data_IF_813393507352
#
_entry.id   IF_813393507352
#
_cell.length_a   1.000
_cell.length_b   1.000
_cell.length_c   1.000
_cell.angle_alpha   90.00
_cell.angle_beta   90.00
_cell.angle_gamma   90.00
#
_symmetry.space_group_name_H-M   'P 1'
#
loop_
_entity.id
_entity.type
_entity.pdbx_description
1 polymer ?
#
# COMPACT_ATOMS: atom_id res chain seq x y z
N UNK A 1 -55.91 29.57 31.66
CA UNK A 1 -54.63 29.51 31.59
C UNK A 1 -54.35 30.34 32.20
N UNK A 2 -53.77 29.51 33.55
CA UNK A 2 -52.77 29.98 34.39
C UNK A 2 -51.89 31.16 34.56
N UNK A 3 -51.17 31.94 35.14
CA UNK A 3 -50.88 31.28 36.71
C UNK A 3 -50.80 32.88 37.09
N UNK A 4 -50.74 32.68 38.71
CA UNK A 4 -50.52 33.84 39.80
C UNK A 4 -49.61 33.47 41.08
N UNK A 5 -48.72 34.06 41.37
CA UNK A 5 -48.28 33.90 42.73
C UNK A 5 -47.21 33.18 43.21
N UNK A 6 -46.15 33.04 43.85
CA UNK A 6 -46.23 33.51 45.43
C UNK A 6 -44.67 33.93 45.53
N UNK A 7 -44.08 35.12 45.62
CA UNK A 7 -43.58 35.53 46.83
C UNK A 7 -42.49 34.80 47.83
N UNK A 8 -40.94 35.02 48.36
CA UNK A 8 -40.42 35.57 49.81
C UNK A 8 -40.00 34.46 50.25
N UNK A 9 -38.83 34.35 51.16
CA UNK A 9 -37.36 35.21 51.71
C UNK A 9 -36.73 34.60 52.61
N UNK A 10 -35.38 34.53 52.70
CA UNK A 10 -34.74 34.59 53.91
C UNK A 10 -34.02 33.48 54.96
N UNK A 11 -33.26 33.18 55.24
CA UNK A 11 -32.28 33.23 56.30
C UNK A 11 -30.90 32.55 56.19
N UNK A 12 -29.88 33.59 56.29
CA UNK A 12 -28.65 32.54 57.51
C UNK A 12 -28.72 33.06 58.94
N UNK A 13 -27.74 32.30 59.64
CA UNK A 13 -25.90 32.24 59.70
C UNK A 13 -25.55 30.95 60.70
N UNK A 14 -24.44 31.07 61.02
CA UNK A 14 -23.33 30.24 61.53
C UNK A 14 -22.82 29.10 62.21
N UNK A 15 -21.78 28.93 61.82
CA UNK A 15 -20.83 27.91 62.51
C UNK A 15 -21.07 26.66 63.42
N UNK A 16 -20.07 25.60 63.41
CA UNK A 16 -18.70 25.92 63.66
C UNK A 16 -18.18 23.97 63.73
N UNK A 17 -16.95 23.98 63.88
CA UNK A 17 -15.66 23.11 64.41
C UNK A 17 -15.83 21.14 64.09
N UNK A 18 -14.82 21.08 64.02
CA UNK A 18 -13.68 19.89 64.08
C UNK A 18 -14.25 18.68 64.31
N UNK A 19 -13.89 17.31 64.12
CA UNK A 19 -12.79 16.71 64.20
C UNK A 19 -12.28 15.60 63.70
N UNK A 20 -11.08 15.17 63.10
CA UNK A 20 -10.18 14.13 62.81
C UNK A 20 -10.52 12.63 62.90
N UNK A 21 -9.98 12.18 61.96
CA UNK A 21 -10.33 10.32 61.72
C UNK A 21 -9.56 9.73 60.37
N UNK A 22 -8.36 9.49 61.22
CA UNK A 22 -7.38 8.62 60.13
C UNK A 22 -7.77 7.15 59.65
N UNK A 23 -7.90 6.74 58.74
CA UNK A 23 -7.83 5.32 58.19
C UNK A 23 -6.27 5.17 56.95
N UNK A 24 -5.13 4.68 56.63
CA UNK A 24 -4.10 4.18 56.56
C UNK A 24 -4.83 3.35 55.43
N UNK A 25 -4.75 3.13 54.28
CA UNK A 25 -4.68 2.07 53.02
C UNK A 25 -3.70 2.12 52.31
N UNK A 26 -1.98 1.33 52.70
CA UNK A 26 -1.28 0.45 51.92
C UNK A 26 -1.24 0.92 50.50
N UNK A 27 -0.05 1.42 49.98
CA UNK A 27 0.66 1.24 49.08
C UNK A 27 1.09 -0.14 48.60
N UNK A 28 0.09 -0.61 47.62
CA UNK A 28 0.26 -1.56 46.79
C UNK A 28 1.03 -1.17 45.50
N UNK A 29 2.61 -1.36 45.34
CA UNK A 29 3.09 -0.64 44.19
C UNK A 29 3.31 -1.97 43.27
N UNK A 30 2.14 -1.85 42.44
CA UNK A 30 2.35 -2.74 41.11
C UNK A 30 3.75 -1.88 40.54
N UNK A 31 4.49 -3.10 40.49
CA UNK A 31 5.99 -2.77 39.36
C UNK A 31 5.58 -2.76 37.71
N UNK A 32 5.31 -1.73 37.48
CA UNK A 32 4.68 -1.22 35.69
C UNK A 32 6.25 -1.78 35.01
N UNK A 33 5.33 -2.86 34.33
CA UNK A 33 6.83 -3.58 33.39
C UNK A 33 6.73 -2.93 32.84
N UNK A 34 7.91 -1.69 32.54
CA UNK A 34 7.49 -0.71 31.20
C UNK A 34 8.04 -1.90 30.08
N UNK A 35 7.24 -2.36 29.08
CA UNK A 35 8.10 -2.37 27.65
C UNK A 35 8.37 -0.87 27.35
N UNK A 36 9.50 -0.88 26.78
CA UNK A 36 9.79 0.09 26.12
C UNK A 36 9.59 -0.11 24.10
N UNK A 37 8.78 0.90 24.63
CA UNK A 37 7.63 1.30 23.38
C UNK A 37 8.94 2.29 22.55
N UNK A 38 9.59 1.69 21.80
CA UNK A 38 10.55 2.62 21.27
C UNK A 38 9.76 3.37 19.83
N UNK A 39 9.92 4.45 20.34
CA UNK A 39 9.45 5.90 20.00
C UNK A 39 10.41 6.10 18.58
N UNK A 40 10.08 5.30 17.59
CA UNK A 40 10.59 5.98 16.11
C UNK A 40 10.44 7.41 15.77
N UNK A 41 11.07 8.35 16.23
CA UNK A 41 11.57 9.33 15.73
C UNK A 41 11.85 9.28 13.86
N UNK A 42 10.73 9.69 13.36
CA UNK A 42 10.40 10.05 12.07
C UNK A 42 11.10 11.12 11.82
N UNK A 43 12.50 11.25 11.45
CA UNK A 43 12.56 12.58 10.49
C UNK A 43 12.14 13.04 9.08
N UNK A 44 11.30 14.32 9.68
CA UNK A 44 11.18 14.75 8.25
C UNK A 44 12.07 14.69 6.87
N UNK A 45 12.02 13.65 6.15
CA UNK A 45 12.49 13.32 5.30
C UNK A 45 11.25 13.58 3.84
N UNK A 46 11.90 15.13 3.66
CA UNK A 46 11.61 15.77 2.45
C UNK A 46 12.20 14.94 1.54
N UNK A 47 11.04 14.62 0.53
CA UNK A 47 11.90 13.72 -0.25
C UNK A 47 13.24 14.64 -1.25
N UNK A 48 14.08 14.70 -0.40
CA UNK A 48 15.35 15.04 -0.84
C UNK A 48 15.93 14.02 -2.12
N UNK A 49 16.43 14.48 -3.29
CA UNK A 49 16.55 13.68 -4.36
C UNK A 49 18.44 13.47 -4.37
N UNK A 50 18.40 12.26 -3.11
CA UNK A 50 19.81 12.13 -2.43
C UNK A 50 19.96 11.08 -4.04
N UNK A 51 21.05 11.37 -4.73
CA UNK A 51 21.60 10.44 -5.63
C UNK A 51 22.24 9.36 -4.89
N UNK A 52 21.51 8.14 -5.11
CA UNK A 52 22.34 7.03 -4.15
C UNK A 52 22.37 6.60 -5.94
N UNK A 53 23.90 6.69 -6.47
CA UNK A 53 24.46 5.75 -7.41
C UNK A 53 24.54 4.67 -7.08
N UNK A 54 23.47 3.90 -7.53
CA UNK A 54 23.31 2.55 -7.76
C UNK A 54 23.91 2.41 -9.46
N UNK A 55 25.05 1.51 -9.36
CA UNK A 55 25.72 1.53 -10.51
C UNK A 55 25.20 1.75 -11.59
N UNK A 56 24.96 2.63 -12.10
CA UNK A 56 25.04 3.21 -13.51
C UNK A 56 25.47 2.46 -14.73
N UNK A 57 26.83 1.64 -14.14
CA UNK A 57 27.72 0.83 -15.18
C UNK A 57 27.02 -0.54 -15.39
N UNK A 58 26.25 -1.01 -14.47
CA UNK A 58 25.54 -2.52 -14.87
C UNK A 58 24.38 -2.45 -15.65
N UNK A 59 23.73 -1.81 -15.62
CA UNK A 59 22.20 -1.15 -16.38
C UNK A 59 22.62 -0.86 -17.61
N UNK A 60 23.79 0.05 -18.34
CA UNK A 60 24.21 0.61 -19.49
C UNK A 60 24.63 -0.52 -20.17
N UNK A 61 25.43 -1.23 -19.68
CA UNK A 61 26.09 -2.35 -20.24
C UNK A 61 25.31 -3.46 -21.02
N UNK A 62 24.14 -3.81 -19.99
CA UNK A 62 22.68 -4.41 -20.70
C UNK A 62 22.07 -4.14 -21.84
N UNK A 63 22.13 -2.51 -21.59
CA UNK A 63 21.27 -2.36 -22.59
C UNK A 63 22.05 -1.98 -24.30
N UNK A 64 23.55 -1.81 -23.97
CA UNK A 64 24.28 -1.67 -25.06
C UNK A 64 24.55 -2.47 -25.56
N UNK A 65 24.76 -4.01 -25.54
CA UNK A 65 25.31 -5.30 -25.39
C UNK A 65 23.66 -5.68 -26.46
N UNK A 66 22.45 -5.16 -26.05
CA UNK A 66 21.68 -6.06 -26.82
C UNK A 66 21.21 -4.85 -27.72
N UNK A 67 21.34 -3.76 -27.94
CA UNK A 67 21.03 -2.74 -29.07
C UNK A 67 22.40 -3.67 -30.38
N UNK A 68 23.73 -3.55 -29.95
CA UNK A 68 24.68 -4.51 -30.86
C UNK A 68 24.59 -5.44 -31.29
N UNK A 69 23.45 -6.10 -31.10
CA UNK A 69 23.34 -7.81 -31.39
C UNK A 69 21.99 -7.28 -32.04
N UNK A 70 21.10 -6.52 -31.91
CA UNK A 70 19.73 -6.43 -32.82
C UNK A 70 20.43 -5.87 -33.80
N UNK A 71 21.35 -5.11 -34.17
CA UNK A 71 21.40 -4.66 -35.45
C UNK A 71 21.92 -5.14 -36.21
N UNK A 72 22.97 -6.60 -35.62
CA UNK A 72 23.50 -7.60 -36.58
C UNK A 72 22.53 -8.62 -37.79
N UNK A 73 21.54 -8.56 -36.87
CA UNK A 73 20.49 -9.74 -37.87
C UNK A 73 19.89 -9.78 -38.97
N UNK A 74 20.07 -8.65 -39.52
CA UNK A 74 18.78 -8.11 -40.40
C UNK A 74 19.95 -8.93 -41.96
N UNK A 75 20.01 -9.39 -42.15
CA UNK A 75 20.72 -10.38 -43.72
C UNK A 75 20.31 -11.70 -43.36
N UNK A 76 19.27 -12.30 -43.70
CA UNK A 76 18.98 -13.72 -44.34
C UNK A 76 17.83 -13.92 -44.13
N UNK A 77 17.05 -13.79 -45.15
CA UNK A 77 15.84 -14.01 -45.87
C UNK A 77 16.68 -15.71 -46.36
N UNK A 78 15.81 -16.00 -46.18
CA UNK A 78 15.34 -17.58 -47.21
C UNK A 78 14.11 -18.50 -47.18
N UNK A 79 13.19 -19.27 -47.99
CA UNK A 79 12.05 -19.57 -47.85
C UNK A 79 12.44 -20.82 -47.49
N UNK A 80 11.18 -21.84 -46.82
CA UNK A 80 10.59 -23.19 -47.94
C UNK A 80 9.32 -23.33 -46.92
N UNK A 81 8.34 -24.08 -47.62
CA UNK A 81 6.81 -24.77 -48.07
C UNK A 81 6.71 -25.46 -46.37
N UNK A 82 5.57 -25.17 -46.45
CA UNK A 82 4.45 -25.88 -45.23
C UNK A 82 4.09 -27.67 -45.58
N UNK A 83 4.44 -28.34 -44.72
CA UNK A 83 2.94 -29.27 -44.31
C UNK A 83 3.21 -29.90 -43.07
N UNK A 84 2.25 -30.05 -42.28
CA UNK A 84 1.21 -31.14 -41.15
C UNK A 84 1.97 -31.09 -40.01
N UNK A 85 2.00 -30.71 -39.25
CA UNK A 85 1.45 -31.39 -37.51
C UNK A 85 1.19 -30.16 -36.83
N UNK A 86 0.46 -30.23 -36.30
CA UNK A 86 0.09 -29.27 -34.80
C UNK A 86 -0.81 -30.36 -33.76
N UNK A 87 0.89 -29.61 -32.83
CA UNK A 87 0.63 -30.09 -31.13
C UNK A 87 2.06 -30.07 -30.71
N UNK A 88 2.68 -28.83 -30.04
CA UNK A 88 3.56 -28.70 -30.24
C UNK A 88 4.75 -28.20 -30.57
N UNK A 89 4.72 -26.54 -31.35
CA UNK A 89 5.88 -25.84 -31.71
C UNK A 89 6.97 -26.03 -30.57
N UNK A 90 8.13 -26.42 -31.47
CA UNK A 90 9.35 -26.14 -29.99
C UNK A 90 9.55 -24.65 -29.41
N UNK A 91 9.28 -24.62 -28.26
CA UNK A 91 9.69 -23.08 -27.70
C UNK A 91 11.09 -22.59 -28.97
N UNK A 92 10.45 -21.19 -28.88
CA UNK A 92 11.66 -20.81 -30.02
C UNK A 92 13.06 -21.10 -29.02
N UNK A 93 13.99 -20.31 -29.55
CA UNK A 93 15.61 -19.71 -28.58
C UNK A 93 14.79 -18.39 -28.20
N UNK A 94 14.37 -17.37 -29.05
CA UNK A 94 14.16 -16.18 -28.66
C UNK A 94 12.74 -16.26 -27.16
N UNK A 95 11.98 -17.22 -27.49
CA UNK A 95 10.59 -17.68 -26.24
C UNK A 95 11.25 -17.92 -24.65
N UNK A 96 12.34 -18.69 -25.10
CA UNK A 96 13.25 -19.17 -23.96
C UNK A 96 13.81 -18.10 -23.33
N UNK A 97 14.49 -17.17 -23.90
CA UNK A 97 15.39 -16.40 -23.29
C UNK A 97 14.44 -15.00 -22.69
N UNK A 98 13.28 -14.98 -23.03
CA UNK A 98 11.98 -13.94 -22.80
C UNK A 98 11.73 -14.85 -21.69
N UNK A 99 11.29 -15.90 -21.64
CA UNK A 99 10.90 -16.34 -20.13
C UNK A 99 11.58 -16.59 -19.08
N UNK A 100 13.26 -16.61 -19.43
CA UNK A 100 13.91 -16.24 -18.39
C UNK A 100 14.36 -14.78 -18.11
N UNK A 101 14.01 -13.83 -19.05
CA UNK A 101 14.30 -12.89 -18.36
C UNK A 101 12.89 -12.26 -17.59
N UNK A 102 11.42 -12.49 -18.10
CA UNK A 102 10.40 -12.53 -17.06
C UNK A 102 10.52 -12.98 -15.85
N UNK A 103 11.75 -13.97 -15.32
CA UNK A 103 11.50 -14.70 -13.97
C UNK A 103 12.72 -13.54 -13.72
N UNK A 104 13.57 -13.35 -14.04
CA UNK A 104 14.54 -12.40 -13.39
C UNK A 104 13.85 -10.95 -13.20
N UNK A 105 12.95 -10.52 -13.65
CA UNK A 105 12.27 -9.62 -13.47
C UNK A 105 10.94 -9.65 -12.21
N UNK A 106 10.92 -10.90 -12.11
CA UNK A 106 9.48 -11.36 -11.03
C UNK A 106 10.65 -10.54 -9.52
N UNK A 107 11.75 -10.93 -9.69
CA UNK A 107 12.27 -10.99 -8.74
C UNK A 107 12.82 -9.49 -8.46
N UNK A 108 12.83 -9.07 -8.83
CA UNK A 108 12.97 -7.24 -8.37
C UNK A 108 11.74 -6.68 -8.07
N UNK A 109 12.40 -5.90 -6.62
CA UNK A 109 11.44 -4.80 -6.50
C UNK A 109 10.78 -3.87 -7.24
N UNK A 110 9.19 -3.52 -6.51
CA UNK A 110 8.83 -2.20 -7.43
C UNK A 110 9.23 -1.29 -7.65
N UNK A 111 10.17 -0.47 -6.37
CA UNK A 111 10.67 0.38 -6.77
C UNK A 111 12.18 0.42 -7.50
N UNK A 112 12.66 -0.71 -8.24
CA UNK A 112 13.45 -0.74 -9.23
C UNK A 112 13.20 -0.19 -10.37
N UNK A 113 11.66 0.16 -10.84
CA UNK A 113 11.18 0.30 -11.92
C UNK A 113 10.68 2.14 -12.04
N UNK A 114 11.36 2.75 -10.93
CA UNK A 114 11.33 4.49 -10.78
C UNK A 114 11.75 5.02 -12.15
N UNK A 115 12.59 4.28 -12.83
CA UNK A 115 13.35 5.03 -14.26
C UNK A 115 12.88 4.74 -15.62
N UNK A 116 11.59 3.54 -15.45
CA UNK A 116 11.30 3.21 -16.73
C UNK A 116 10.86 4.26 -17.35
N UNK A 117 10.43 5.60 -17.11
CA UNK A 117 9.70 6.43 -17.68
C UNK A 117 10.05 6.78 -19.05
N UNK A 118 11.47 7.03 -19.62
CA UNK A 118 12.30 7.38 -20.37
C UNK A 118 12.71 5.62 -21.34
N UNK A 119 12.21 4.59 -21.04
CA UNK A 119 12.88 3.12 -21.73
C UNK A 119 11.72 3.50 -23.11
N UNK A 120 12.50 3.04 -24.02
CA UNK A 120 12.02 2.85 -25.24
C UNK A 120 11.15 1.54 -24.85
N UNK A 121 9.65 2.17 -25.83
CA UNK A 121 8.57 1.19 -25.65
C UNK A 121 8.61 -0.44 -26.14
N UNK A 122 9.61 -0.55 -26.92
CA UNK A 122 9.69 -1.74 -27.45
C UNK A 122 10.64 -2.68 -26.30
N UNK A 123 11.05 -2.35 -24.96
CA UNK A 123 11.95 -2.53 -24.27
C UNK A 123 10.54 -2.49 -22.94
N UNK A 124 10.12 -1.45 -23.12
CA UNK A 124 9.38 -1.58 -22.00
C UNK A 124 7.98 -2.32 -21.45
N UNK A 125 7.46 -3.05 -23.03
CA UNK A 125 6.79 -3.55 -23.11
C UNK A 125 6.93 -5.32 -22.75
N UNK A 126 8.52 -5.37 -22.93
CA UNK A 126 8.56 -7.04 -22.06
C UNK A 126 8.30 -6.70 -20.52
N UNK A 127 9.16 -5.46 -19.84
CA UNK A 127 8.99 -5.61 -18.36
C UNK A 127 7.06 -5.07 -18.07
N UNK A 128 6.65 -4.80 -19.03
CA UNK A 128 4.98 -4.46 -18.72
C UNK A 128 4.20 -5.64 -18.42
N UNK A 129 5.07 -6.77 -18.99
CA UNK A 129 4.36 -8.61 -19.05
C UNK A 129 4.63 -9.13 -16.98
N UNK A 130 4.86 -8.05 -16.52
CA UNK A 130 5.36 -8.39 -15.14
C UNK A 130 4.68 -7.80 -14.21
N UNK A 131 4.73 -6.42 -14.38
CA UNK A 131 3.46 -5.43 -13.96
C UNK A 131 2.12 -6.14 -14.13
N UNK A 132 1.85 -6.85 -15.72
CA UNK A 132 0.02 -6.97 -15.24
C UNK A 132 0.28 -8.04 -14.62
N UNK A 133 1.18 -9.43 -14.77
CA UNK A 133 1.05 -10.12 -13.76
C UNK A 133 0.95 -10.21 -12.21
N UNK A 134 1.83 -9.10 -11.50
CA UNK A 134 1.28 -8.64 -10.52
C UNK A 134 -0.22 -7.58 -10.02
N UNK A 135 -1.07 -7.38 -11.00
CA UNK A 135 -2.33 -7.20 -11.39
C UNK A 135 -3.04 -8.14 -10.95
N UNK A 136 -2.98 -9.40 -11.90
CA UNK A 136 -3.94 -10.36 -11.78
C UNK A 136 -3.66 -10.46 -10.72
N UNK A 137 -2.32 -10.95 -9.76
CA UNK A 137 -2.16 -11.65 -8.25
C UNK A 137 -2.68 -10.69 -7.32
N UNK A 138 -2.85 -9.39 -7.76
CA UNK A 138 -3.31 -8.29 -6.74
C UNK A 138 -4.84 -8.54 -6.47
N UNK A 139 -5.00 -9.01 -7.67
CA UNK A 139 -7.33 -9.39 -8.23
C UNK A 139 -7.02 -10.21 -6.98
N UNK A 140 -6.41 -11.57 -7.05
CA UNK A 140 -6.47 -12.91 -6.18
C UNK A 140 -6.44 -12.29 -4.89
N UNK A 141 -5.38 -11.56 -4.54
CA UNK A 141 -4.97 -11.09 -3.16
C UNK A 141 -6.86 -10.31 -2.05
N UNK A 142 -7.50 -9.40 -2.84
CA UNK A 142 -8.50 -8.55 -2.83
C UNK A 142 -9.34 -9.59 -2.42
N UNK A 143 -9.78 -10.35 -3.00
CA UNK A 143 -10.94 -11.59 -2.85
C UNK A 143 -10.42 -12.28 -1.50
N UNK A 144 -9.03 -12.90 -1.65
CA UNK A 144 -8.61 -13.44 -0.40
C UNK A 144 -9.12 -12.75 0.96
N UNK A 145 -8.46 -11.44 0.77
CA UNK A 145 -8.81 -10.64 1.98
C UNK A 145 -10.14 -10.17 2.45
N UNK A 146 -10.68 -10.00 1.64
CA UNK A 146 -12.29 -9.92 1.86
C UNK A 146 -13.07 -11.13 2.38
N UNK A 147 -12.51 -12.74 1.97
CA UNK A 147 -12.81 -13.63 2.90
C UNK A 147 -11.96 -13.94 4.05
N UNK A 148 -11.01 -12.91 3.93
CA UNK A 148 -10.03 -12.79 5.47
C UNK A 148 -10.95 -12.18 6.44
N UNK A 149 -11.62 -11.21 5.85
CA UNK A 149 -12.03 -10.24 7.23
C UNK A 149 -13.91 -10.89 7.07
N UNK A 150 -14.28 -11.28 6.13
CA UNK A 150 -15.59 -11.83 6.26
C UNK A 150 -15.49 -13.20 7.57
N UNK A 151 -14.53 -13.59 7.92
CA UNK A 151 -14.23 -14.80 8.91
C UNK A 151 -14.14 -14.79 9.95
N UNK A 152 -14.06 -13.41 10.54
CA UNK A 152 -13.45 -13.08 11.46
C UNK A 152 -14.97 -12.35 12.45
N UNK A 153 -14.69 -13.46 14.02
CA UNK A 153 -15.67 -13.26 14.42
C UNK A 153 -16.07 -12.38 15.27
N UNK A 154 -16.85 -11.28 15.87
CA UNK A 154 -16.91 -10.61 16.71
C UNK A 154 -18.47 -10.45 17.39
N UNK A 155 -18.57 -9.48 18.89
CA UNK A 155 -19.50 -9.55 19.64
C UNK A 155 -20.41 -8.07 18.85
N UNK A 156 -21.25 -8.44 18.83
CA UNK A 156 -22.21 -7.27 18.63
C UNK A 156 -22.09 -5.80 19.71
N UNK A 157 -21.65 -4.60 18.76
CA UNK A 157 -21.45 -3.11 19.36
C UNK A 157 -19.90 -3.35 19.71
N UNK A 158 -19.27 -4.55 19.66
CA UNK A 158 -17.82 -4.37 20.13
C UNK A 158 -16.66 -3.45 19.88
N UNK A 159 -15.36 -3.81 20.28
CA UNK A 159 -14.75 -3.02 19.67
C UNK A 159 -14.26 -3.44 17.98
N UNK A 160 -13.76 -4.80 18.47
CA UNK A 160 -13.49 -5.69 17.51
C UNK A 160 -14.62 -5.70 15.99
N UNK A 161 -15.81 -5.10 16.36
CA UNK A 161 -16.60 -4.57 15.32
C UNK A 161 -16.16 -3.36 14.60
N UNK A 162 -15.73 -2.29 15.06
CA UNK A 162 -15.48 -1.34 14.68
C UNK A 162 -14.14 -1.16 13.84
N UNK A 163 -13.10 -2.16 14.69
CA UNK A 163 -11.83 -2.12 14.20
C UNK A 163 -11.94 -3.15 12.94
N UNK A 164 -12.69 -4.22 12.75
CA UNK A 164 -13.45 -4.63 11.34
C UNK A 164 -13.89 -3.65 10.38
N UNK A 165 -14.55 -2.59 10.62
CA UNK A 165 -15.22 -2.25 9.71
C UNK A 165 -13.84 -0.89 9.17
N UNK A 166 -12.93 -0.39 10.22
CA UNK A 166 -12.02 0.76 9.46
C UNK A 166 -11.21 -0.67 8.49
N UNK A 167 -10.65 -1.97 8.99
CA UNK A 167 -10.24 -2.58 8.13
C UNK A 167 -10.80 -2.72 6.46
N UNK A 168 -12.20 -2.73 6.60
CA UNK A 168 -12.96 -3.17 5.16
C UNK A 168 -13.00 -1.41 4.54
N UNK A 169 -12.74 -0.13 5.53
CA UNK A 169 -12.61 0.84 4.89
C UNK A 169 -11.14 0.89 4.34
N UNK A 170 -9.90 0.42 4.93
CA UNK A 170 -8.61 0.21 4.74
C UNK A 170 -8.53 -0.58 3.17
N UNK A 171 -9.45 -1.68 2.72
CA UNK A 171 -9.55 -2.24 1.88
C UNK A 171 -10.00 -1.42 0.88
N UNK A 172 -11.05 -0.67 0.65
CA UNK A 172 -11.61 -0.32 -0.14
C UNK A 172 -10.72 1.27 -0.33
N UNK A 173 -9.50 1.31 0.37
CA UNK A 173 -8.81 2.11 -0.19
C UNK A 173 -7.64 1.69 -1.34
N UNK A 174 -7.37 0.51 -0.65
CA UNK A 174 -6.10 -0.41 -0.99
C UNK A 174 -6.75 -0.60 -2.34
N UNK A 175 -8.32 -0.73 -2.91
CA UNK A 175 -8.81 -1.44 -4.47
C UNK A 175 -8.86 0.23 -5.15
N UNK A 176 -8.87 0.89 -4.71
CA UNK A 176 -8.59 2.27 -5.31
C UNK A 176 -7.49 2.75 -6.45
N UNK A 177 -6.44 1.76 -6.10
CA UNK A 177 -5.36 1.13 -7.10
C UNK A 177 -5.92 0.96 -8.64
N UNK A 178 -6.87 0.01 -8.53
CA UNK A 178 -7.60 -0.71 -9.79
C UNK A 178 -8.33 0.40 -10.54
N UNK A 179 -9.00 1.47 -10.01
CA UNK A 179 -9.42 2.66 -10.70
C UNK A 179 -8.81 3.39 -11.03
N UNK A 180 -7.63 3.47 -10.47
CA UNK A 180 -6.77 4.39 -11.33
C UNK A 180 -5.92 4.05 -12.27
N UNK A 181 -5.61 2.35 -12.33
CA UNK A 181 -4.57 1.85 -13.48
C UNK A 181 -5.91 1.81 -14.83
N UNK A 182 -7.31 1.61 -14.00
CA UNK A 182 -8.77 1.41 -15.50
C UNK A 182 -9.21 2.10 -16.03
N UNK A 183 -8.83 4.01 -15.30
CA UNK A 183 -8.72 4.71 -15.76
C UNK A 183 -7.69 5.26 -17.54
N UNK A 184 -6.23 4.90 -17.28
CA UNK A 184 -5.22 4.71 -17.98
C UNK A 184 -5.43 4.18 -18.92
N UNK A 185 -6.19 2.70 -19.03
CA UNK A 185 -6.42 1.05 -19.68
C UNK A 185 -6.37 1.86 -20.95
N UNK A 186 -7.12 2.67 -21.37
CA UNK A 186 -7.39 2.90 -22.58
C UNK A 186 -6.90 3.98 -23.58
N UNK A 187 -5.85 4.61 -22.43
CA UNK A 187 -5.04 6.07 -22.98
C UNK A 187 -3.91 5.41 -23.93
N UNK A 188 -3.53 6.20 -24.72
CA UNK A 188 -2.26 6.07 -25.80
C UNK A 188 -0.69 6.59 -24.63
N UNK A 189 -0.83 5.87 -23.86
CA UNK A 189 0.17 6.23 -22.46
C UNK A 189 1.36 5.46 -23.07
N UNK A 190 2.89 5.59 -23.31
CA UNK A 190 4.07 4.83 -23.51
C UNK A 190 3.90 3.69 -22.31
N UNK A 191 4.34 2.90 -22.66
CA UNK A 191 4.61 1.50 -21.72
C UNK A 191 5.40 2.02 -20.43
N UNK A 192 6.75 2.74 -21.01
CA UNK A 192 7.40 3.09 -19.55
C UNK A 192 6.73 4.16 -18.47
N UNK A 193 5.64 5.11 -19.10
CA UNK A 193 5.39 5.92 -17.76
C UNK A 193 4.51 5.39 -17.27
N UNK A 194 3.80 4.09 -17.92
CA UNK A 194 2.45 3.11 -17.07
C UNK A 194 3.39 2.26 -16.23
N UNK A 195 4.33 1.90 -16.62
CA UNK A 195 5.06 1.31 -15.67
C UNK A 195 5.55 1.32 -14.09
N UNK A 196 5.75 3.03 -14.44
CA UNK A 196 6.20 3.80 -13.16
C UNK A 196 5.11 3.98 -12.29
N UNK A 197 3.71 4.38 -12.72
CA UNK A 197 2.48 4.56 -12.07
C UNK A 197 2.18 3.36 -11.31
N UNK A 198 2.03 2.40 -12.38
CA UNK A 198 1.52 1.36 -11.96
C UNK A 198 2.02 0.31 -10.83
N UNK A 199 3.75 0.88 -10.99
CA UNK A 199 4.67 0.24 -9.62
C UNK A 199 4.42 0.70 -8.42
N UNK A 200 3.88 2.26 -8.83
CA UNK A 200 3.78 3.07 -7.35
C UNK A 200 2.24 2.52 -6.96
N UNK A 201 1.66 2.60 -7.80
CA UNK A 201 0.25 1.90 -7.31
C UNK A 201 0.12 0.59 -6.57
N UNK A 202 0.68 -0.05 -7.11
CA UNK A 202 0.61 -1.69 -6.44
C UNK A 202 1.61 -1.79 -5.04
N UNK A 203 2.98 -0.51 -5.19
CA UNK A 203 3.38 -0.83 -3.44
C UNK A 203 2.51 -0.20 -2.33
N UNK A 204 1.60 1.10 -2.88
CA UNK A 204 0.91 1.46 -1.80
C UNK A 204 -0.69 0.13 -1.95
N UNK A 205 -0.83 -0.36 -2.42
CA UNK A 205 -2.06 -1.90 -2.30
C UNK A 205 -1.21 -2.32 -1.75
N UNK A 206 0.12 -3.28 -2.02
CA UNK A 206 0.43 -4.01 -1.40
C UNK A 206 0.86 -3.64 0.30
N UNK A 207 1.33 -2.38 0.34
CA UNK A 207 1.37 -2.45 1.70
C UNK A 207 0.05 -2.36 2.77
N UNK A 208 -1.17 -1.79 2.13
CA UNK A 208 -2.37 -1.60 2.70
C UNK A 208 -3.03 -2.57 2.78
N UNK A 209 -3.00 -4.12 2.38
CA UNK A 209 -3.35 -5.17 2.37
C UNK A 209 -2.63 -6.18 3.19
N UNK A 210 -1.34 -6.07 2.95
CA UNK A 210 -0.06 -6.64 4.06
C UNK A 210 -0.29 -6.08 5.46
N UNK A 211 -0.96 -4.94 5.92
CA UNK A 211 -0.99 -4.04 6.97
C UNK A 211 -2.71 -5.00 7.20
N UNK A 212 -3.52 -5.11 6.37
CA UNK A 212 -4.95 -5.85 6.73
C UNK A 212 -4.47 -7.44 7.31
N UNK A 213 -3.53 -8.07 6.77
CA UNK A 213 -3.09 -9.28 6.79
C UNK A 213 -2.74 -9.34 8.44
N UNK A 214 -1.72 -8.43 8.77
CA UNK A 214 -0.88 -8.78 9.89
C UNK A 214 -1.61 -8.27 11.08
N UNK A 215 -2.85 -7.57 10.97
CA UNK A 215 -3.45 -7.07 11.60
C UNK A 215 -4.54 -8.04 12.18
N UNK A 216 -5.04 -8.32 11.09
CA UNK A 216 -5.64 -9.64 11.03
C UNK A 216 -5.32 -10.93 11.87
N UNK A 217 -3.68 -10.99 11.32
CA UNK A 217 -3.17 -12.08 12.56
C UNK A 217 -3.04 -12.14 13.68
N UNK A 218 -3.22 -10.60 14.05
CA UNK A 218 -2.97 -10.59 15.39
C UNK A 218 -4.17 -10.14 16.35
N UNK A 219 -5.24 -10.48 15.76
CA UNK A 219 -6.62 -9.42 16.10
C UNK A 219 -6.71 -9.64 17.34
N UNK A 220 -6.48 -11.22 18.02
CA UNK A 220 -7.33 -11.43 19.21
C UNK A 220 -6.17 -10.88 20.36
N UNK A 221 -5.27 -10.98 19.47
CA UNK A 221 -4.04 -10.48 20.63
C UNK A 221 -4.35 -9.25 21.44
N UNK A 222 -5.40 -8.11 20.95
CA UNK A 222 -6.04 -7.48 22.22
C UNK A 222 -6.76 -7.34 22.51
N UNK A 223 -7.18 -8.58 22.90
CA UNK A 223 -8.60 -8.82 23.43
C UNK A 223 -8.57 -7.61 25.19
N UNK A 224 -9.30 -7.55 25.67
CA UNK A 224 -9.40 -6.86 26.97
C UNK A 224 -8.43 -5.47 26.78
N UNK A 225 -7.29 -5.26 25.65
CA UNK A 225 -6.19 -4.29 26.10
C UNK A 225 -7.42 -2.71 24.95
N UNK A 226 -8.12 -1.92 26.02
CA UNK A 226 -8.79 -0.52 25.24
C UNK A 226 -7.70 -0.16 24.97
N UNK A 227 -6.61 0.62 25.98
CA UNK A 227 -5.66 1.15 25.17
C UNK A 227 -4.90 0.50 23.69
N UNK A 228 -4.62 -0.71 23.46
CA UNK A 228 -3.71 -1.10 22.04
C UNK A 228 -4.92 -1.18 20.96
N UNK A 229 -6.25 -1.58 21.83
CA UNK A 229 -7.51 -1.49 20.16
C UNK A 229 -7.46 0.19 19.85
N UNK A 230 -7.68 1.21 20.49
CA UNK A 230 -7.68 2.33 20.43
C UNK A 230 -6.50 2.90 19.05
N UNK A 231 -5.20 2.58 20.07
CA UNK A 231 -3.85 2.73 18.93
C UNK A 231 -3.85 2.17 17.60
N UNK A 232 -4.43 1.01 17.58
CA UNK A 232 -4.75 0.45 16.31
C UNK A 232 -6.02 1.14 15.72
N UNK A 233 -6.61 1.14 16.14
CA UNK A 233 -7.77 2.33 15.10
C UNK A 233 -7.07 3.77 14.38
N UNK A 234 -6.41 4.15 15.98
CA UNK A 234 -6.11 5.60 15.21
C UNK A 234 -4.80 5.38 13.94
N UNK A 235 -3.94 4.39 13.94
CA UNK A 235 -2.72 4.03 13.02
C UNK A 235 -3.28 3.61 11.88
N UNK A 236 -4.84 3.01 11.73
CA UNK A 236 -5.51 2.24 10.78
C UNK A 236 -6.23 3.51 10.26
N UNK A 237 -6.30 4.62 10.82
CA UNK A 237 -7.46 5.73 9.93
C UNK A 237 -6.51 6.46 9.48
N UNK A 238 -4.97 6.49 10.00
CA UNK A 238 -3.87 7.11 9.58
C UNK A 238 -3.56 6.50 8.00
N UNK A 239 -3.67 5.19 8.04
CA UNK A 239 -3.23 4.75 7.02
C UNK A 239 -4.26 4.67 5.51
N UNK A 240 -5.38 5.08 5.85
CA UNK A 240 -6.61 5.52 5.28
C UNK A 240 -6.46 6.47 4.92
N UNK A 241 -5.81 8.04 5.32
CA UNK A 241 -5.59 8.90 5.05
C UNK A 241 -4.20 9.06 4.23
N UNK A 242 -3.12 8.39 4.29
CA UNK A 242 -1.86 8.57 4.21
C UNK A 242 -2.49 7.60 2.59
N UNK A 243 -3.16 6.73 2.37
CA UNK A 243 -3.64 5.99 1.33
C UNK A 243 -4.42 7.03 0.10
N UNK A 244 -5.05 7.70 0.16
CA UNK A 244 -5.43 9.30 -0.35
C UNK A 244 -4.75 9.54 -0.72
N UNK A 245 -3.66 10.38 0.27
CA UNK A 245 -3.03 11.33 -0.46
C UNK A 245 -1.82 10.45 -1.03
N UNK A 246 -1.19 9.31 -1.11
CA UNK A 246 -0.41 8.88 -2.04
C UNK A 246 -0.86 8.94 -2.98
N UNK A 247 -2.01 7.91 -2.99
CA UNK A 247 -3.13 7.70 -4.42
C UNK A 247 -2.89 9.59 -5.55
N UNK A 248 -3.70 10.55 -4.86
CA UNK A 248 -3.80 11.46 -5.36
C UNK A 248 -2.10 12.39 -5.77
N UNK A 249 -1.59 12.28 -4.86
CA UNK A 249 0.27 12.52 -5.44
C UNK A 249 0.84 11.79 -6.59
N UNK A 250 0.64 10.63 -6.14
CA UNK A 250 0.73 9.00 -7.51
C UNK A 250 0.32 9.68 -8.72
N UNK A 251 -0.80 9.73 -8.94
CA UNK A 251 -1.95 10.41 -10.17
C UNK A 251 -1.41 11.79 -10.29
N UNK A 252 -1.46 12.65 -10.09
CA UNK A 252 -0.66 13.85 -10.41
C UNK A 252 0.41 13.84 -10.94
N UNK A 253 1.65 13.19 -10.16
CA UNK A 253 3.21 13.15 -10.43
C UNK A 253 3.01 13.09 -12.32
N UNK A 254 2.05 11.55 -12.22
CA UNK A 254 2.21 10.95 -13.41
C UNK A 254 1.35 11.52 -14.23
N UNK A 255 -0.09 12.32 -14.05
CA UNK A 255 -0.27 13.30 -15.58
C UNK A 255 0.57 14.32 -15.99
N UNK A 256 1.16 14.86 -14.73
CA UNK A 256 2.27 15.73 -15.09
C UNK A 256 3.30 15.64 -15.82
N UNK A 257 4.16 14.66 -15.55
CA UNK A 257 4.99 13.65 -16.16
C UNK A 257 4.52 13.24 -17.56
N UNK A 258 3.40 12.76 -17.92
CA UNK A 258 2.74 12.41 -19.33
C UNK A 258 2.33 13.09 -19.71
N UNK A 259 1.85 14.34 -19.36
CA UNK A 259 1.48 15.53 -20.30
C UNK A 259 2.66 17.05 -20.33
N UNK A 260 3.68 16.45 -19.85
CA UNK A 260 5.03 17.51 -19.97
C UNK A 260 4.80 19.04 -19.41
N UNK A 261 3.66 18.96 -18.19
CA UNK A 261 3.89 20.20 -17.63
C UNK A 261 4.95 20.76 -16.60
N UNK A 262 4.73 21.84 -16.49
CA UNK A 262 5.76 22.80 -16.05
C UNK A 262 5.11 22.69 -14.52
N UNK A 263 6.38 22.88 -13.24
CA UNK A 263 5.98 22.64 -11.70
C UNK A 263 6.18 23.76 -11.22
#
# INVERSE_FOLDING_TARGET
MTDNSATMVNVVPQEESVEAGDQQMTKISAKSVRGKSETVRITDESFNNDCIEVDEMEVSKIADDMVKKLLTYDKNEKKNDANEIEDNLPITSEELEEMELLREIAKRSLESFKNMKDVPDAIAKIYYKDIARRWKESEARIKETEDLLSNVKYEDRSLEEDRLEILGELLDKATQSFEIFEEHENRKVPYGHRIVLEAKLLIVFNNAINLIYKTIGEFDKLKGDQVGVNDERDQLRYEIRYCDAVYTEVHERFLKSYLEMEW
#
